data_IF_324790238361
#
_entry.id   IF_324790238361
#
_cell.length_a   1.000
_cell.length_b   1.000
_cell.length_c   1.000
_cell.angle_alpha   90.00
_cell.angle_beta   90.00
_cell.angle_gamma   90.00
#
_symmetry.space_group_name_H-M   'P 1'
#
loop_
_entity.id
_entity.type
_entity.pdbx_description
1 polymer ?
#
# COMPACT_ATOMS: atom_id res chain seq x y z
N UNK A 1 -6.16 -22.99 -12.35
CA UNK A 1 -6.33 -23.14 -13.42
C UNK A 1 -5.01 -22.33 -14.07
N UNK A 2 -4.44 -22.48 -15.62
CA UNK A 2 -3.65 -21.52 -15.89
C UNK A 2 -4.40 -20.05 -15.87
N UNK A 3 -3.66 -19.44 -14.97
CA UNK A 3 -4.34 -17.62 -14.91
C UNK A 3 -4.66 -17.48 -13.34
N UNK A 4 -4.37 -18.52 -12.44
CA UNK A 4 -4.73 -18.35 -11.02
C UNK A 4 -3.48 -17.61 -10.76
N UNK A 5 -3.31 -16.67 -9.37
CA UNK A 5 -2.54 -16.49 -8.91
C UNK A 5 -2.90 -16.33 -7.38
N UNK A 6 -1.80 -17.02 -6.38
CA UNK A 6 -1.67 -16.98 -5.13
C UNK A 6 -0.85 -15.73 -5.35
N UNK A 7 -1.53 -14.75 -4.43
CA UNK A 7 -0.74 -13.03 -4.32
C UNK A 7 -0.10 -13.00 -3.16
N UNK A 8 -1.47 -13.34 -1.88
CA UNK A 8 -1.10 -13.13 -0.40
C UNK A 8 -1.40 -11.65 -0.38
N UNK A 9 -0.37 -11.08 -0.09
CA UNK A 9 0.13 -9.24 0.72
C UNK A 9 0.47 -8.81 -0.52
N UNK A 10 0.81 -9.60 -1.97
CA UNK A 10 1.41 -8.43 -2.91
C UNK A 10 0.24 -7.72 -3.64
N UNK A 11 -0.76 -8.23 -3.52
CA UNK A 11 -1.99 -6.94 -4.06
C UNK A 11 -3.06 -6.84 -3.01
N UNK A 12 -2.67 -5.68 -2.45
CA UNK A 12 -3.28 -4.95 -1.22
C UNK A 12 -4.40 -3.88 -1.19
N UNK A 13 -5.33 -3.33 -2.75
CA UNK A 13 -5.83 -2.58 -2.63
C UNK A 13 -5.72 -1.30 -2.02
N UNK A 14 -6.50 -0.55 -1.04
CA UNK A 14 -6.28 0.22 -0.13
C UNK A 14 -5.67 -0.26 1.53
N UNK A 15 -5.32 -1.07 1.64
CA UNK A 15 -4.84 -1.83 2.64
C UNK A 15 -6.17 -2.39 3.33
N UNK A 16 -5.78 -3.36 4.62
CA UNK A 16 -6.95 -3.84 5.27
C UNK A 16 -7.57 -3.45 6.14
N UNK A 17 -7.54 -3.19 7.43
CA UNK A 17 -8.52 -2.27 8.26
C UNK A 17 -7.57 -1.18 8.37
N UNK A 18 -6.63 -1.25 8.47
CA UNK A 18 -5.26 0.27 8.84
C UNK A 18 -5.86 1.28 7.27
N UNK A 19 -6.50 1.06 6.81
CA UNK A 19 -6.39 1.45 5.50
C UNK A 19 -5.16 2.59 4.48
N UNK A 20 -4.48 1.68 4.52
CA UNK A 20 -3.16 1.96 3.74
C UNK A 20 -2.45 0.29 3.75
N UNK A 21 -1.77 -0.16 2.45
CA UNK A 21 -0.63 -1.06 2.45
C UNK A 21 0.14 -1.60 3.48
N UNK A 22 1.01 -2.44 3.59
CA UNK A 22 2.19 -2.72 3.99
C UNK A 22 3.11 -3.13 3.68
N UNK A 23 3.91 -2.37 3.38
CA UNK A 23 5.53 -3.22 2.67
C UNK A 23 6.71 -2.56 3.18
N UNK A 24 7.70 -3.23 3.33
CA UNK A 24 8.91 -2.68 3.47
C UNK A 24 9.38 -1.62 2.83
N UNK A 25 9.62 -2.42 1.55
CA UNK A 25 10.46 -1.56 0.37
C UNK A 25 9.60 -0.92 -0.63
N UNK A 26 9.26 0.36 -0.71
CA UNK A 26 8.27 0.68 -1.67
C UNK A 26 8.55 0.44 -3.38
N UNK A 27 9.88 0.43 -3.75
CA UNK A 27 10.50 0.24 -4.73
C UNK A 27 9.79 -1.21 -5.48
N UNK A 28 10.38 -2.23 -4.40
CA UNK A 28 10.12 -3.79 -4.84
C UNK A 28 8.36 -4.12 -4.73
N UNK A 29 7.53 -3.74 -3.80
CA UNK A 29 6.53 -3.60 -3.95
C UNK A 29 5.84 -2.91 -4.98
N UNK A 30 6.03 -1.90 -5.56
CA UNK A 30 5.94 -1.44 -6.77
C UNK A 30 5.77 -1.95 -8.10
N UNK A 31 7.42 -2.63 -8.40
CA UNK A 31 7.96 -3.48 -8.93
C UNK A 31 7.14 -4.89 -8.87
N UNK A 32 6.73 -5.45 -8.22
CA UNK A 32 6.10 -6.97 -8.11
C UNK A 32 4.82 -6.76 -8.52
N UNK A 33 4.33 -5.30 -8.17
CA UNK A 33 2.58 -4.87 -9.11
C UNK A 33 2.55 -4.74 -10.55
N UNK A 34 3.43 -4.20 -10.64
CA UNK A 34 3.65 -4.11 -12.46
C UNK A 34 3.84 -5.31 -13.21
N UNK A 35 5.21 -6.13 -12.42
CA UNK A 35 5.22 -7.19 -12.91
C UNK A 35 3.82 -8.40 -13.13
N UNK A 36 3.27 -8.54 -12.30
CA UNK A 36 2.01 -8.79 -12.10
C UNK A 36 0.62 -8.18 -13.25
N UNK A 37 0.39 -7.23 -13.62
CA UNK A 37 -0.28 -6.40 -14.11
C UNK A 37 0.23 -6.55 -15.63
N UNK A 38 1.25 -6.48 -16.04
CA UNK A 38 1.78 -6.35 -17.26
C UNK A 38 2.83 -7.52 -18.14
N UNK A 39 3.10 -8.60 -17.17
CA UNK A 39 3.62 -10.13 -17.54
C UNK A 39 2.63 -11.28 -17.20
N UNK A 40 2.28 -11.18 -16.07
CA UNK A 40 1.99 -12.33 -15.59
C UNK A 40 0.51 -12.52 -16.08
N UNK A 41 -0.63 -11.62 -15.94
CA UNK A 41 -1.52 -10.98 -16.51
C UNK A 41 -2.92 -11.97 -15.73
N UNK A 42 -2.72 -11.88 -14.56
CA UNK A 42 -3.62 -13.13 -13.58
C UNK A 42 -5.28 -12.99 -14.27
N UNK A 43 -6.19 -13.98 -14.88
CA UNK A 43 -7.22 -13.81 -14.52
C UNK A 43 -8.34 -13.57 -13.31
N UNK A 44 -7.28 -14.45 -12.60
CA UNK A 44 -8.03 -14.59 -11.12
C UNK A 44 -6.71 -14.19 -10.15
N UNK A 45 -7.21 -13.33 -8.74
CA UNK A 45 -6.21 -13.60 -7.47
C UNK A 45 -6.64 -13.47 -6.51
N UNK A 46 -5.93 -14.55 -5.44
CA UNK A 46 -5.94 -14.78 -4.45
C UNK A 46 -5.41 -13.81 -3.23
N UNK A 47 -6.22 -13.46 -2.46
CA UNK A 47 -5.22 -12.14 -1.65
C UNK A 47 -5.43 -12.90 -0.17
N UNK A 48 -4.38 -12.31 0.60
CA UNK A 48 -4.00 -12.94 1.83
C UNK A 48 -5.00 -12.72 2.80
N UNK A 49 -5.92 -11.29 2.76
CA UNK A 49 -6.73 -10.71 3.28
C UNK A 49 -8.07 -10.20 2.87
N UNK A 50 -8.93 -9.84 3.20
CA UNK A 50 -10.14 -9.02 2.30
C UNK A 50 -10.04 -7.57 2.69
N UNK A 51 -8.86 -7.00 1.63
CA UNK A 51 -8.51 -5.80 1.73
C UNK A 51 -9.07 -4.82 0.99
N UNK A 52 -9.23 -3.89 0.98
CA UNK A 52 -10.31 -2.56 0.79
C UNK A 52 -10.29 -1.95 -0.16
N UNK A 53 -10.87 -2.10 -1.17
CA UNK A 53 -11.18 -0.43 -1.86
C UNK A 53 -11.30 0.80 -1.75
N UNK A 54 -11.01 1.68 -2.33
CA UNK A 54 -10.75 3.57 -1.85
C UNK A 54 -11.69 3.92 -1.05
N UNK A 55 -13.31 2.91 -1.04
CA UNK A 55 -14.42 3.63 -0.54
C UNK A 55 -14.67 2.77 0.75
N UNK A 56 -13.94 1.93 1.01
CA UNK A 56 -13.63 0.84 2.43
C UNK A 56 -14.45 -0.38 2.34
N UNK A 57 -15.08 -0.59 0.99
CA UNK A 57 -15.56 -2.25 0.60
C UNK A 57 -14.68 -3.13 0.30
N UNK A 58 -14.83 -4.11 1.16
CA UNK A 58 -13.52 -5.25 0.43
C UNK A 58 -14.94 -6.70 -0.73
N UNK A 59 -13.98 -6.43 -1.88
CA UNK A 59 -14.70 -7.43 -2.37
C UNK A 59 -14.27 -9.04 -2.29
N UNK A 60 -13.95 -8.98 -0.72
CA UNK A 60 -13.33 -10.77 -0.57
C UNK A 60 -11.70 -11.32 -0.73
N UNK A 61 -11.90 -12.28 -0.11
CA UNK A 61 -10.23 -12.80 -0.87
C UNK A 61 -9.89 -13.27 -2.28
N UNK A 62 -10.89 -13.83 -3.11
CA UNK A 62 -11.02 -13.79 -4.39
C UNK A 62 -11.63 -12.78 -5.27
N UNK A 63 -10.87 -12.11 -6.33
CA UNK A 63 -11.32 -11.15 -7.09
C UNK A 63 -10.44 -11.45 -8.48
N UNK A 64 -11.59 -11.47 -10.17
CA UNK A 64 -11.44 -11.97 -11.10
C UNK A 64 -12.09 -11.49 -12.04
N UNK A 65 -11.54 -11.79 -13.47
CA UNK A 65 -11.75 -11.08 -14.50
C UNK A 65 -11.21 -9.64 -14.17
N UNK A 66 -12.07 -8.23 -14.22
CA UNK A 66 -12.21 -7.04 -14.78
C UNK A 66 -11.63 -6.69 -13.06
N UNK A 67 -12.15 -7.37 -12.15
CA UNK A 67 -11.89 -6.84 -10.66
C UNK A 67 -10.89 -7.33 -9.96
N UNK A 68 -9.61 -8.18 -10.54
CA UNK A 68 -8.68 -9.06 -10.83
C UNK A 68 -7.67 -7.60 -11.27
N UNK A 69 -8.06 -7.24 -12.50
CA UNK A 69 -7.20 -5.84 -13.06
C UNK A 69 -7.91 -4.81 -12.46
N UNK A 70 -8.84 -4.85 -11.88
CA UNK A 70 -8.97 -3.43 -11.40
C UNK A 70 -8.22 -3.35 -9.86
N UNK A 71 -7.86 -4.57 -8.88
CA UNK A 71 -6.98 -4.83 -8.01
C UNK A 71 -6.09 -4.41 -7.85
N UNK A 72 -5.29 -4.17 -9.17
CA UNK A 72 -3.93 -4.08 -9.23
C UNK A 72 -3.86 -3.01 -9.16
N UNK A 73 -4.39 -2.37 -10.40
CA UNK A 73 -3.99 -0.72 -10.93
C UNK A 73 -4.97 -0.05 -9.59
N UNK A 74 -5.89 -0.37 -8.43
CA UNK A 74 -5.85 0.29 -7.48
C UNK A 74 -4.97 0.15 -6.78
N UNK A 75 -3.97 -1.20 -6.35
CA UNK A 75 -2.61 -0.95 -5.56
C UNK A 75 -1.87 -0.75 -5.92
N UNK A 76 -1.62 -0.25 -7.11
CA UNK A 76 -0.27 0.94 -7.87
C UNK A 76 -0.56 2.25 -7.55
N UNK A 77 -1.67 2.80 -7.82
CA UNK A 77 -2.88 3.88 -8.11
C UNK A 77 -2.45 4.36 -6.33
N UNK A 78 -2.74 3.60 -4.93
CA UNK A 78 -2.73 3.81 -4.05
C UNK A 78 -0.82 3.93 -3.58
N UNK A 79 0.10 3.17 -4.02
CA UNK A 79 1.79 2.97 -3.79
C UNK A 79 1.92 4.29 -4.55
N UNK A 80 1.52 4.76 -5.57
CA UNK A 80 2.04 5.94 -6.21
C UNK A 80 1.33 7.29 -5.24
N UNK A 81 1.09 7.30 -4.55
CA UNK A 81 -0.24 8.28 -3.64
C UNK A 81 0.53 8.35 -2.69
N UNK A 82 0.97 6.98 -1.70
CA UNK A 82 1.91 6.97 -0.67
C UNK A 82 3.23 7.28 -1.21
N UNK A 83 3.49 7.35 -2.17
CA UNK A 83 5.14 7.31 -2.75
C UNK A 83 5.45 9.12 -2.87
N UNK A 84 4.27 9.74 -3.45
CA UNK A 84 4.02 11.20 -3.80
C UNK A 84 3.71 11.66 -2.29
N UNK A 85 3.21 11.69 -1.55
CA UNK A 85 3.03 12.01 -0.34
C UNK A 85 4.17 11.99 0.52
N UNK A 86 5.00 11.18 0.30
CA UNK A 86 6.23 10.86 0.79
C UNK A 86 7.04 11.89 0.56
N UNK A 87 7.42 12.11 -1.39
CA UNK A 87 8.39 12.77 -1.77
C UNK A 87 8.02 14.21 -1.39
N UNK A 88 6.92 14.77 -1.18
CA UNK A 88 6.46 16.58 -0.84
C UNK A 88 6.66 16.32 0.82
N UNK A 89 7.25 15.81 1.30
CA UNK A 89 7.64 15.89 2.80
C UNK A 89 9.21 15.43 3.16
N UNK A 90 9.23 14.58 2.39
CA UNK A 90 10.85 13.10 2.74
C UNK A 90 11.85 14.88 2.83
N UNK A 91 12.17 16.16 1.77
CA UNK A 91 12.71 17.20 1.67
C UNK A 91 12.66 18.51 2.96
N UNK A 92 11.11 18.22 3.94
CA UNK A 92 11.61 18.59 4.67
C UNK A 92 12.28 18.30 5.89
N UNK A 93 12.63 17.14 5.55
CA UNK A 93 13.19 16.42 6.87
C UNK A 93 12.57 15.30 7.69
N UNK A 94 12.48 14.32 8.16
CA UNK A 94 11.76 13.17 9.05
C UNK A 94 11.74 14.17 10.59
N UNK A 95 11.00 14.35 10.87
CA UNK A 95 11.44 15.22 12.50
C UNK A 95 10.68 14.64 13.61
N UNK A 96 10.94 14.32 14.60
CA UNK A 96 10.21 13.67 16.04
C UNK A 96 9.56 14.90 16.18
N UNK A 97 7.61 14.75 16.87
CA UNK A 97 6.76 15.48 16.60
C UNK A 97 6.24 15.13 18.06
N UNK A 98 5.44 15.12 18.58
CA UNK A 98 4.28 15.28 19.56
C UNK A 98 3.19 14.81 19.10
N UNK A 99 3.02 14.36 17.77
CA UNK A 99 2.13 13.42 17.40
C UNK A 99 2.35 12.20 17.17
N UNK A 100 1.14 11.18 17.63
CA UNK A 100 0.90 9.88 17.31
C UNK A 100 1.41 9.43 15.92
N UNK A 101 1.38 10.20 15.16
CA UNK A 101 2.25 9.92 14.03
C UNK A 101 3.38 10.06 13.98
N UNK A 102 4.15 10.34 14.69
CA UNK A 102 5.48 11.16 14.93
C UNK A 102 6.65 9.76 14.13
N UNK A 103 7.18 9.84 13.24
CA UNK A 103 7.86 11.30 12.76
C UNK A 103 7.40 11.71 11.61
N UNK A 104 6.04 11.17 10.56
CA UNK A 104 5.20 11.05 9.39
C UNK A 104 4.12 12.16 9.54
N UNK A 105 4.08 12.61 10.60
CA UNK A 105 2.75 13.53 10.86
C UNK A 105 2.39 14.59 9.55
N UNK A 106 3.15 14.55 9.00
CA UNK A 106 3.02 15.80 7.51
C UNK A 106 2.66 14.89 6.52
N UNK A 107 3.07 13.43 6.50
CA UNK A 107 2.30 12.47 5.32
C UNK A 107 1.06 12.00 5.38
N UNK A 108 0.83 11.84 7.28
CA UNK A 108 -0.81 11.44 7.53
C UNK A 108 -1.37 12.41 7.29
N UNK A 109 -1.35 14.01 7.57
CA UNK A 109 -2.08 15.03 7.22
C UNK A 109 -1.98 15.11 5.98
N UNK A 110 -1.66 14.93 5.19
CA UNK A 110 -1.66 14.90 3.02
C UNK A 110 -2.56 13.77 2.85
N UNK A 111 -1.97 12.49 3.56
CA UNK A 111 -3.19 11.28 2.41
C UNK A 111 -4.37 11.22 3.90
N UNK A 112 -4.55 12.38 4.51
CA UNK A 112 -5.74 12.27 5.32
C UNK A 112 -6.07 11.15 6.11
N UNK A 113 -4.73 10.25 6.55
CA UNK A 113 -4.79 8.96 7.48
C UNK A 113 -5.25 9.63 8.98
N UNK A 114 -6.33 8.71 9.27
CA UNK A 114 -7.01 8.88 10.64
C UNK A 114 -7.32 7.54 11.58
N UNK A 115 -6.46 6.49 11.03
CA UNK A 115 -6.40 5.43 11.98
C UNK A 115 -5.63 5.42 13.19
N UNK A 116 -6.16 5.36 14.28
CA UNK A 116 -5.33 4.99 15.49
C UNK A 116 -4.41 4.09 15.36
N UNK A 117 -3.12 4.76 15.53
CA UNK A 117 -1.83 3.89 15.66
C UNK A 117 -1.42 3.16 16.92
N UNK A 118 -2.34 3.49 17.81
CA UNK A 118 -2.15 2.14 18.89
C UNK A 118 -2.73 0.91 19.07
N UNK A 119 -3.25 1.09 17.76
CA UNK A 119 -3.76 -0.14 17.30
C UNK A 119 -3.25 -1.44 16.47
N UNK A 120 -3.11 -2.71 16.34
CA UNK A 120 -2.33 -3.05 15.03
C UNK A 120 -3.51 -3.43 14.08
N UNK A 121 -3.03 -2.99 12.52
CA UNK A 121 -2.28 -3.45 11.96
C UNK A 121 -1.20 -1.75 11.88
N UNK A 122 -0.03 -1.62 12.20
CA UNK A 122 1.24 -0.44 12.41
C UNK A 122 1.43 -0.14 10.74
N UNK A 123 1.01 -0.70 9.70
CA UNK A 123 1.02 -1.10 8.26
C UNK A 123 1.59 0.46 7.55
N UNK A 124 1.19 1.79 8.39
CA UNK A 124 1.45 3.24 8.01
C UNK A 124 2.93 3.19 8.13
N UNK A 125 3.23 2.63 9.90
CA UNK A 125 4.35 3.15 9.87
C UNK A 125 5.23 2.06 8.83
N UNK A 126 5.54 0.48 9.24
CA UNK A 126 6.36 -0.05 8.05
C UNK A 126 6.22 0.47 6.77
N UNK A 127 5.20 0.55 6.16
CA UNK A 127 5.20 1.47 4.59
C UNK A 127 6.04 2.69 4.75
N UNK A 128 5.94 3.74 5.55
CA UNK A 128 6.28 5.48 5.69
C UNK A 128 8.53 4.73 5.93
N UNK A 129 8.27 3.87 6.62
CA UNK A 129 9.45 3.24 7.31
C UNK A 129 10.33 2.57 5.93
N UNK A 130 9.88 2.14 4.99
CA UNK A 130 10.59 1.85 4.00
C UNK A 130 10.69 2.54 2.84
N UNK A 131 10.22 3.62 2.91
CA UNK A 131 10.26 5.02 2.24
C UNK A 131 11.67 5.92 2.75
N UNK A 132 11.28 5.72 4.06
CA UNK A 132 12.42 6.67 4.85
C UNK A 132 13.77 6.00 4.38
N UNK A 133 14.09 4.26 4.46
CA UNK A 133 15.32 4.04 4.13
C UNK A 133 15.72 4.36 2.99
N UNK A 134 15.06 3.56 2.03
CA UNK A 134 14.81 3.91 0.33
C UNK A 134 15.82 5.64 0.57
N UNK A 135 15.07 6.41 1.00
CA UNK A 135 15.60 7.71 0.78
C UNK A 135 17.23 7.95 1.71
N UNK A 136 17.43 7.02 2.35
CA UNK A 136 18.73 7.35 2.62
C UNK A 136 19.75 6.39 2.05
N UNK A 137 19.44 5.47 1.40
CA UNK A 137 20.47 4.62 0.36
C UNK A 137 20.55 5.48 -0.56
N UNK A 138 20.14 6.16 -1.15
CA UNK A 138 20.41 7.11 -2.24
C UNK A 138 21.25 8.33 -2.21
#
# INVERSE_FOLDING_TARGET
>A
GQGDVFAGDAVMLNGAASGIPGYDDPVDYRASLAYLRDEVRPQRLLLGHPYRWTDGVAPGVVVEGAEAERALAVSIEVADRVAAAWERHAGEGVRDTDSVYSPFEAVAADLGYTADPSHEPWSFFTTLHGHLTRSNDG
#
